data_IF_465205645371
#
_entry.id   IF_465205645371
#
_cell.length_a   1.000
_cell.length_b   1.000
_cell.length_c   1.000
_cell.angle_alpha   90.00
_cell.angle_beta   90.00
_cell.angle_gamma   90.00
#
_symmetry.space_group_name_H-M   'P 1'
#
loop_
_entity.id
_entity.type
_entity.pdbx_description
1 polymer ?
#
# COMPACT_ATOMS: atom_id res chain seq x y z
N UNK A 1 5.06 -29.25 -30.57
CA UNK A 1 5.22 -27.86 -31.38
C UNK A 1 4.46 -27.19 -31.20
N UNK A 2 4.27 -25.81 -30.64
CA UNK A 2 5.26 -24.86 -30.02
C UNK A 2 4.24 -24.30 -29.54
N UNK A 3 4.90 -23.14 -28.43
CA UNK A 3 4.36 -22.15 -27.62
C UNK A 3 3.80 -20.85 -28.23
N UNK A 4 2.97 -20.46 -27.52
CA UNK A 4 2.52 -18.86 -27.78
C UNK A 4 3.67 -18.02 -27.70
N UNK A 5 4.42 -16.95 -28.02
CA UNK A 5 5.25 -16.13 -28.13
C UNK A 5 5.31 -15.00 -28.75
N UNK A 6 4.22 -13.88 -28.50
CA UNK A 6 3.61 -12.62 -29.14
C UNK A 6 2.95 -12.15 -28.01
N UNK A 7 2.90 -11.43 -26.86
CA UNK A 7 2.46 -9.68 -26.50
C UNK A 7 3.50 -9.15 -26.04
N UNK A 8 4.24 -9.73 -25.84
CA UNK A 8 5.48 -8.56 -24.93
C UNK A 8 6.25 -7.74 -26.28
N UNK A 9 6.18 -7.87 -26.97
CA UNK A 9 7.44 -7.02 -28.13
C UNK A 9 6.32 -6.09 -28.43
N UNK A 10 5.05 -6.13 -28.64
CA UNK A 10 4.23 -4.95 -28.86
C UNK A 10 4.66 -3.83 -27.58
N UNK A 11 4.81 -4.16 -26.16
CA UNK A 11 5.37 -3.40 -25.40
C UNK A 11 5.97 -2.75 -24.96
N UNK A 12 7.02 -2.98 -25.19
CA UNK A 12 8.64 -2.99 -25.44
C UNK A 12 8.89 -1.66 -26.24
N UNK A 13 8.69 -2.24 -27.76
CA UNK A 13 9.13 -1.04 -28.72
C UNK A 13 8.33 0.47 -29.14
N UNK A 14 7.27 0.20 -28.13
CA UNK A 14 5.77 2.12 -28.47
C UNK A 14 7.04 2.79 -27.86
N UNK A 15 8.18 2.54 -27.14
CA UNK A 15 8.78 3.49 -26.53
C UNK A 15 10.14 4.48 -27.31
N UNK A 16 10.30 3.60 -28.58
CA UNK A 16 11.69 4.02 -29.27
C UNK A 16 11.43 4.76 -30.55
N UNK A 17 10.16 5.74 -30.85
CA UNK A 17 10.19 6.29 -31.28
C UNK A 17 9.58 7.81 -31.24
N UNK A 18 10.89 8.38 -30.46
CA UNK A 18 10.80 9.98 -30.46
C UNK A 18 12.23 10.50 -29.83
N UNK A 19 12.90 10.15 -30.61
CA UNK A 19 14.21 11.34 -30.67
C UNK A 19 14.99 11.37 -32.10
N UNK A 20 15.09 12.89 -32.71
CA UNK A 20 16.26 13.15 -33.15
C UNK A 20 15.66 14.96 -33.97
N UNK A 21 16.47 15.50 -32.54
CA UNK A 21 17.38 16.71 -32.99
C UNK A 21 17.79 17.42 -31.91
N UNK A 22 19.17 17.47 -31.60
CA UNK A 22 20.47 18.32 -30.80
C UNK A 22 20.25 19.65 -29.91
N UNK A 23 20.20 19.98 -29.35
CA UNK A 23 20.89 21.18 -28.54
C UNK A 23 21.38 20.41 -27.01
N UNK A 24 22.86 20.88 -27.22
CA UNK A 24 23.87 20.45 -25.53
C UNK A 24 23.42 21.17 -24.87
N UNK A 25 22.76 20.98 -23.53
CA UNK A 25 23.18 21.38 -22.66
C UNK A 25 22.92 20.47 -21.49
N UNK A 26 24.36 20.63 -20.47
CA UNK A 26 24.49 19.96 -20.05
C UNK A 26 23.77 19.57 -18.53
N UNK A 27 23.13 18.31 -18.19
CA UNK A 27 21.83 18.00 -17.26
C UNK A 27 22.45 17.13 -16.55
N UNK A 28 22.96 17.02 -15.10
CA UNK A 28 23.65 16.39 -14.18
C UNK A 28 22.39 15.02 -14.23
N UNK A 29 23.57 14.18 -13.66
CA UNK A 29 22.74 12.64 -13.76
C UNK A 29 21.59 12.46 -12.56
N UNK A 30 22.28 13.38 -11.74
CA UNK A 30 21.09 13.56 -9.86
C UNK A 30 19.97 13.81 -10.11
N UNK A 31 19.72 14.52 -11.33
CA UNK A 31 18.62 15.18 -11.49
C UNK A 31 17.16 14.37 -11.74
N UNK A 32 17.43 13.19 -12.63
CA UNK A 32 16.50 12.19 -13.26
C UNK A 32 15.75 11.46 -12.25
N UNK A 33 16.34 10.88 -11.27
CA UNK A 33 16.61 9.96 -10.27
C UNK A 33 15.14 10.41 -9.13
N UNK A 34 15.26 12.04 -9.15
CA UNK A 34 14.17 12.48 -8.06
C UNK A 34 12.96 12.80 -8.40
N UNK A 35 12.40 12.68 -9.99
CA UNK A 35 11.21 12.79 -9.90
C UNK A 35 10.97 11.47 -11.05
N UNK A 36 11.18 10.29 -9.92
CA UNK A 36 10.14 9.09 -9.09
C UNK A 36 8.91 9.48 -9.69
N UNK A 37 7.43 9.39 -10.55
CA UNK A 37 6.58 9.68 -10.73
C UNK A 37 5.98 9.21 -9.38
N UNK A 38 5.59 10.49 -8.24
CA UNK A 38 4.95 10.49 -7.16
C UNK A 38 3.28 9.66 -7.12
N UNK A 39 4.07 8.67 -7.28
CA UNK A 39 2.62 7.81 -6.66
C UNK A 39 2.06 8.12 -5.25
N UNK A 40 0.88 8.42 -5.33
CA UNK A 40 0.44 9.21 -4.24
C UNK A 40 -0.09 8.39 -3.07
N UNK A 41 0.57 8.45 -1.98
CA UNK A 41 0.34 7.04 -1.10
C UNK A 41 -0.98 7.54 -0.45
N UNK A 42 -1.64 6.68 -0.35
CA UNK A 42 -2.92 6.82 1.02
C UNK A 42 -1.83 8.02 1.60
N UNK A 43 -3.38 9.05 2.11
CA UNK A 43 -2.93 9.86 3.18
C UNK A 43 -3.66 9.08 4.18
N UNK A 44 -2.81 8.74 5.35
CA UNK A 44 -3.72 7.71 6.45
C UNK A 44 -2.05 7.72 7.48
N UNK A 45 -2.36 8.34 8.92
CA UNK A 45 -1.51 7.99 10.04
C UNK A 45 -1.06 6.59 10.04
N UNK A 46 0.33 6.04 10.31
CA UNK A 46 0.87 5.35 10.17
C UNK A 46 0.45 4.69 11.85
N UNK A 47 0.44 2.96 11.43
CA UNK A 47 0.02 2.36 12.91
C UNK A 47 0.35 2.71 14.14
N UNK A 48 1.66 3.45 14.33
CA UNK A 48 2.38 4.24 15.26
C UNK A 48 1.88 5.45 15.71
N UNK A 49 1.28 5.96 14.72
CA UNK A 49 0.65 7.49 15.40
C UNK A 49 -0.90 6.91 15.56
N UNK A 50 -1.19 6.39 14.90
CA UNK A 50 -2.71 6.03 15.35
C UNK A 50 -2.57 5.47 16.86
N UNK A 51 -1.66 4.46 17.00
CA UNK A 51 -1.61 3.62 18.29
C UNK A 51 -1.26 4.71 19.52
N UNK A 52 -0.85 5.89 19.07
CA UNK A 52 -0.24 7.38 20.17
C UNK A 52 -2.11 8.02 19.81
N UNK A 53 -2.18 8.14 18.90
CA UNK A 53 -3.70 8.74 19.65
C UNK A 53 -4.95 7.80 19.72
N UNK A 54 -4.58 6.59 20.52
CA UNK A 54 -5.36 5.76 20.91
C UNK A 54 -6.17 4.74 20.38
N UNK A 55 -6.08 4.65 18.63
CA UNK A 55 -6.22 3.83 17.93
C UNK A 55 -5.98 2.52 18.49
N UNK A 56 -6.94 1.17 18.61
CA UNK A 56 -6.57 -0.08 18.84
C UNK A 56 -6.85 -0.90 17.37
N UNK A 57 -5.64 -1.86 17.10
CA UNK A 57 -6.31 -2.96 16.08
C UNK A 57 -6.28 -4.51 16.60
N UNK A 58 -7.60 -4.60 15.86
CA UNK A 58 -7.88 -5.93 16.26
C UNK A 58 -8.02 -7.08 14.78
N UNK A 59 -7.33 -7.97 14.97
CA UNK A 59 -7.28 -9.00 13.95
C UNK A 59 -8.80 -9.58 13.58
N UNK A 60 -9.01 -9.72 12.77
CA UNK A 60 -10.04 -10.75 12.29
C UNK A 60 -9.94 -11.55 11.78
N UNK A 61 -10.90 -12.91 11.89
CA UNK A 61 -11.05 -14.32 10.72
C UNK A 61 -11.75 -13.89 9.54
N UNK A 62 -11.41 -13.43 8.40
CA UNK A 62 -12.27 -13.20 7.09
C UNK A 62 -10.91 -12.91 5.80
N UNK A 63 -11.67 -12.18 4.73
CA UNK A 63 -10.36 -11.55 4.01
C UNK A 63 -11.10 -9.84 4.21
N UNK A 64 -10.51 -9.20 3.37
CA UNK A 64 -10.80 -7.83 3.07
C UNK A 64 -11.98 -7.36 3.32
N UNK A 65 -13.10 -8.05 3.39
CA UNK A 65 -14.52 -7.59 3.77
C UNK A 65 -14.47 -7.23 4.93
N UNK A 66 -13.79 -7.72 5.63
CA UNK A 66 -13.85 -7.46 7.20
C UNK A 66 -13.32 -6.15 7.41
N UNK A 67 -12.72 -5.51 6.93
CA UNK A 67 -11.99 -4.25 7.27
C UNK A 67 -13.33 -3.19 7.92
N UNK A 68 -12.77 -2.41 8.31
CA UNK A 68 -13.84 -1.45 9.40
C UNK A 68 -12.55 -0.64 10.19
N UNK A 69 -13.65 0.64 10.43
CA UNK A 69 -13.51 1.36 11.47
C UNK A 69 -14.66 1.21 12.71
N UNK A 70 -14.56 1.37 13.74
CA UNK A 70 -15.57 1.60 15.27
C UNK A 70 -15.02 3.06 15.82
N UNK A 71 -15.65 3.89 14.84
CA UNK A 71 -15.40 5.49 15.94
C UNK A 71 -15.73 5.12 17.51
N UNK A 72 -16.15 4.66 18.01
CA UNK A 72 -17.11 4.51 19.30
C UNK A 72 -15.74 4.03 19.73
N UNK A 73 -15.50 2.89 20.11
CA UNK A 73 -14.19 2.01 20.29
C UNK A 73 -12.95 2.26 20.04
N UNK A 74 -12.81 3.42 18.97
CA UNK A 74 -11.74 3.71 18.54
C UNK A 74 -10.68 2.56 18.01
N UNK A 75 -11.23 1.48 17.24
CA UNK A 75 -10.67 0.37 16.85
C UNK A 75 -10.96 0.07 15.50
N UNK A 76 -9.29 -0.22 15.07
CA UNK A 76 -9.45 -0.70 13.50
C UNK A 76 -9.23 -2.05 13.42
N UNK A 77 -10.19 -2.71 12.59
CA UNK A 77 -10.17 -4.19 12.07
C UNK A 77 -9.87 -4.65 11.07
N UNK A 78 -8.82 -5.29 11.40
CA UNK A 78 -7.87 -5.95 9.64
C UNK A 78 -7.91 -7.19 9.97
N UNK A 79 -7.63 -8.07 8.47
CA UNK A 79 -8.11 -9.21 8.16
C UNK A 79 -6.39 -9.98 8.47
N UNK A 80 -6.48 -11.16 9.12
CA UNK A 80 -4.91 -11.90 9.96
C UNK A 80 -4.13 -12.07 8.58
N UNK A 81 -3.30 -11.78 8.15
CA UNK A 81 -2.09 -12.03 7.20
C UNK A 81 -1.04 -12.64 7.57
N UNK A 82 -0.77 -13.91 6.35
CA UNK A 82 0.57 -14.56 6.83
C UNK A 82 1.62 -13.77 5.95
N UNK A 83 2.63 -13.61 6.12
CA UNK A 83 3.74 -12.81 5.60
C UNK A 83 5.13 -13.72 5.45
N UNK A 84 5.22 -14.62 4.08
CA UNK A 84 6.77 -15.40 4.08
C UNK A 84 7.51 -14.44 2.83
N UNK A 85 8.68 -15.45 2.39
CA UNK A 85 9.58 -15.11 1.61
C UNK A 85 8.73 -14.58 0.24
N UNK A 86 8.07 -15.37 -0.34
CA UNK A 86 7.29 -15.75 -1.60
C UNK A 86 5.68 -14.58 -1.64
N UNK A 87 5.52 -13.80 -0.24
CA UNK A 87 4.26 -13.03 -0.53
C UNK A 87 4.31 -12.33 -1.05
N UNK A 88 5.43 -11.29 -1.15
CA UNK A 88 5.92 -10.16 -2.14
C UNK A 88 5.17 -10.57 -3.68
N UNK A 89 5.88 -11.61 -3.88
CA UNK A 89 5.59 -12.05 -5.80
C UNK A 89 4.28 -12.27 -5.71
N UNK A 90 3.82 -12.86 -4.82
CA UNK A 90 2.02 -13.17 -4.56
C UNK A 90 0.73 -12.15 -4.83
N UNK A 91 1.31 -11.47 -3.53
CA UNK A 91 0.75 -10.00 -3.72
C UNK A 91 0.40 -9.20 -5.23
N UNK A 92 2.18 -8.75 -5.75
CA UNK A 92 2.17 -8.10 -6.64
C UNK A 92 1.52 -8.95 -8.35
N UNK A 93 1.34 -10.31 -7.89
CA UNK A 93 0.37 -10.76 -9.48
C UNK A 93 -0.24 -11.31 -9.38
N UNK A 94 -1.44 -10.64 -7.98
CA UNK A 94 -2.71 -11.23 -7.54
C UNK A 94 -3.28 -9.87 -7.90
N UNK A 95 -2.71 -8.55 -7.49
CA UNK A 95 -3.09 -7.34 -7.64
C UNK A 95 -2.52 -6.76 -9.48
N UNK A 96 -1.66 -7.33 -10.01
CA UNK A 96 -1.56 -7.39 -11.83
C UNK A 96 -3.05 -8.20 -12.19
N UNK A 97 -3.24 -9.75 -11.52
CA UNK A 97 -4.12 -10.19 -12.18
C UNK A 97 -5.93 -9.52 -11.94
N UNK A 98 -5.87 -9.15 -10.96
CA UNK A 98 -7.10 -8.20 -10.42
C UNK A 98 -7.04 -6.75 -11.33
N UNK A 99 -5.74 -6.43 -11.65
CA UNK A 99 -6.04 -5.09 -12.92
C UNK A 99 -6.25 -5.71 -14.24
N UNK A 100 -6.06 -7.08 -14.97
CA UNK A 100 -6.29 -7.66 -16.09
C UNK A 100 -7.62 -7.83 -16.25
N UNK A 101 -7.93 -8.50 -15.19
CA UNK A 101 -9.70 -8.42 -15.43
C UNK A 101 -10.73 -7.94 -14.98
N UNK A 102 -10.26 -6.59 -14.42
CA UNK A 102 -11.32 -5.70 -13.91
C UNK A 102 -12.35 -5.35 -14.89
N UNK A 103 -13.58 -5.85 -13.89
CA UNK A 103 -14.83 -4.89 -14.92
C UNK A 103 -15.35 -3.63 -13.60
N UNK A 104 -14.31 -4.16 -12.48
CA UNK A 104 -15.06 -3.14 -11.07
C UNK A 104 -13.78 -2.62 -10.26
N UNK A 105 -14.24 -2.42 -8.90
CA UNK A 105 -13.34 -1.98 -8.08
C UNK A 105 -12.02 -2.66 -7.96
N UNK A 106 -10.75 -2.42 -7.88
CA UNK A 106 -9.41 -3.27 -7.65
C UNK A 106 -9.56 -2.68 -5.63
N UNK A 107 -9.93 -3.83 -5.24
CA UNK A 107 -10.07 -4.27 -4.00
C UNK A 107 -9.01 -4.81 -3.65
N UNK A 108 -8.14 -5.54 -3.73
CA UNK A 108 -7.18 -6.48 -3.45
C UNK A 108 -5.95 -4.94 -3.55
N UNK A 109 -6.04 -4.15 -4.93
CA UNK A 109 -5.26 -3.16 -4.63
C UNK A 109 -5.43 -2.36 -3.83
N UNK A 110 -6.66 -1.83 -3.51
CA UNK A 110 -6.62 -0.99 -2.57
C UNK A 110 -6.43 -1.32 -1.02
N UNK A 111 -6.28 -2.64 -1.02
CA UNK A 111 -6.09 -2.99 0.57
C UNK A 111 -4.59 -2.75 0.41
N UNK A 112 -4.05 -3.73 -0.52
CA UNK A 112 -2.56 -3.72 -0.46
C UNK A 112 -1.62 -1.88 -0.15
N UNK A 113 -2.38 -0.95 -0.80
CA UNK A 113 -2.08 0.42 -0.69
C UNK A 113 -2.40 1.36 0.84
N UNK A 114 -3.70 0.65 1.49
CA UNK A 114 -4.07 0.49 2.79
C UNK A 114 -2.69 0.44 3.06
N UNK A 115 -2.49 -0.91 3.52
CA UNK A 115 -1.56 -1.70 4.50
C UNK A 115 -0.18 -0.81 4.35
N UNK A 116 0.18 -0.57 3.02
CA UNK A 116 1.48 0.19 2.76
C UNK A 116 1.29 1.53 3.25
N UNK A 117 0.02 2.07 3.61
CA UNK A 117 -0.41 3.85 4.18
C UNK A 117 0.35 3.69 5.77
N UNK A 118 -0.36 2.48 6.22
CA UNK A 118 -0.31 2.19 7.45
C UNK A 118 0.68 1.58 8.24
N UNK A 119 2.15 1.11 7.34
CA UNK A 119 3.04 0.42 7.96
C UNK A 119 4.32 1.07 7.55
N UNK A 120 5.01 1.94 7.80
CA UNK A 120 6.48 2.57 7.58
C UNK A 120 7.29 2.23 7.82
N UNK A 121 7.23 1.66 9.32
CA UNK A 121 8.65 1.04 10.18
C UNK A 121 8.37 -0.26 10.48
N UNK A 122 9.52 -0.43 11.22
CA UNK A 122 9.22 -1.73 12.31
C UNK A 122 8.35 -1.84 13.16
N UNK A 123 8.52 -0.76 13.91
CA UNK A 123 7.90 -0.15 14.94
C UNK A 123 6.23 -0.59 14.42
N UNK A 124 5.68 0.04 12.90
CA UNK A 124 4.26 -0.56 12.76
C UNK A 124 4.21 -2.16 12.70
N UNK A 125 5.18 -2.84 12.07
CA UNK A 125 4.97 -3.67 11.74
C UNK A 125 5.12 -4.81 12.95
N UNK A 126 5.29 -4.10 13.98
CA UNK A 126 5.85 -4.90 15.58
C UNK A 126 4.27 -4.74 16.23
N UNK A 127 3.78 -3.94 16.26
CA UNK A 127 2.18 -3.48 16.83
C UNK A 127 0.93 -4.33 16.16
N UNK A 128 1.55 -4.37 14.58
CA UNK A 128 0.42 -5.42 14.07
C UNK A 128 0.48 -6.62 14.45
N UNK A 129 2.36 -7.28 14.45
CA UNK A 129 2.22 -8.68 14.73
C UNK A 129 1.69 -9.35 16.36
N UNK A 130 2.03 -8.43 17.14
CA UNK A 130 1.32 -8.17 18.48
C UNK A 130 -0.21 -8.60 18.69
N UNK A 131 -0.48 -7.57 17.64
CA UNK A 131 -2.30 -7.74 17.92
C UNK A 131 -2.88 -8.99 17.10
N UNK A 132 -1.75 -10.05 16.14
CA UNK A 132 -1.90 -10.73 15.42
C UNK A 132 -2.92 -10.54 14.21
N UNK A 133 -2.35 -9.12 14.10
CA UNK A 133 -2.82 -9.02 12.19
C UNK A 133 -1.97 -9.39 11.16
N UNK A 134 -0.56 -9.44 11.88
CA UNK A 134 0.52 -10.19 11.06
C UNK A 134 1.18 -11.03 11.05
N UNK A 135 1.12 -12.33 11.03
CA UNK A 135 1.54 -13.88 10.97
C UNK A 135 3.10 -13.84 10.59
N UNK A 136 4.04 -13.09 11.58
CA UNK A 136 5.25 -13.12 10.64
C UNK A 136 6.63 -13.99 10.18
N UNK A 137 6.68 -14.87 9.22
CA UNK A 137 7.80 -15.52 8.75
C UNK A 137 8.56 -15.42 8.67
N UNK A 138 8.92 -13.69 7.91
CA UNK A 138 10.01 -13.35 8.01
C UNK A 138 11.29 -14.00 8.85
N UNK A 139 12.45 -12.59 8.73
CA UNK A 139 13.57 -12.54 9.41
C UNK A 139 13.26 -11.34 10.45
N UNK A 140 12.71 -10.56 10.40
CA UNK A 140 12.31 -9.60 11.43
C UNK A 140 11.08 -8.81 10.89
N UNK A 141 10.89 -8.16 11.86
CA UNK A 141 9.42 -7.10 11.72
C UNK A 141 9.55 -5.56 10.34
N UNK A 142 11.29 -5.58 10.86
CA UNK A 142 12.00 -4.64 9.25
C UNK A 142 11.81 -5.19 8.34
N UNK A 143 11.52 -6.20 7.93
CA UNK A 143 11.29 -6.89 6.67
C UNK A 143 9.88 -7.31 6.33
N UNK A 144 9.05 -7.28 7.58
CA UNK A 144 7.62 -6.53 6.83
C UNK A 144 7.72 -5.26 6.54
N UNK A 145 8.14 -4.31 7.34
CA UNK A 145 7.85 -3.17 6.56
C UNK A 145 8.34 -2.60 5.36
N UNK A 146 9.72 -3.51 4.99
CA UNK A 146 10.64 -2.84 3.87
C UNK A 146 8.91 -3.95 2.94
N UNK A 147 8.95 -5.13 2.58
CA UNK A 147 7.85 -5.96 2.25
C UNK A 147 6.37 -4.53 1.75
N UNK A 148 6.25 -4.48 2.48
CA UNK A 148 5.14 -3.22 2.61
C UNK A 148 4.92 -1.98 1.74
N UNK A 149 6.56 -1.35 1.98
CA UNK A 149 6.93 -0.50 1.33
C UNK A 149 7.27 -0.53 -0.14
N UNK A 150 7.65 -1.39 -0.36
CA UNK A 150 8.00 -2.16 -1.71
C UNK A 150 7.01 -2.14 -2.55
N UNK A 151 5.66 -2.18 -2.01
CA UNK A 151 3.96 -2.54 -2.98
C UNK A 151 3.92 -1.82 -3.50
N UNK A 152 4.47 -0.27 -3.30
CA UNK A 152 3.59 1.13 -3.81
C UNK A 152 4.22 1.84 -4.81
N UNK A 153 5.01 0.75 -5.90
CA UNK A 153 5.78 1.44 -6.79
C UNK A 153 5.33 1.10 -8.63
N UNK A 154 4.00 0.08 -8.54
CA UNK A 154 3.70 -0.20 -9.45
C UNK A 154 2.27 -0.03 -9.89
N UNK A 155 1.37 0.76 -9.20
CA UNK A 155 0.41 1.05 -9.97
C UNK A 155 -0.65 2.22 -9.17
N UNK A 156 -0.93 3.08 -10.10
CA UNK A 156 -2.18 4.45 -8.95
C UNK A 156 -3.23 4.50 -8.45
N UNK A 157 -2.91 5.20 -7.41
CA UNK A 157 -3.99 4.77 -6.50
C UNK A 157 -5.61 4.64 -7.09
N UNK A 158 -5.97 3.58 -6.19
CA UNK A 158 -7.44 2.89 -6.65
C UNK A 158 -8.64 3.60 -5.60
N UNK A 159 -9.97 3.29 -6.03
CA UNK A 159 -10.66 4.04 -5.75
C UNK A 159 -11.61 2.50 -5.33
N UNK A 160 -11.89 2.45 -3.71
CA UNK A 160 -13.10 1.15 -3.13
C UNK A 160 -14.15 1.41 -2.15
N UNK A 161 -15.25 1.83 -2.08
CA UNK A 161 -15.95 2.78 -1.48
C UNK A 161 -15.99 2.77 -0.03
N UNK A 162 -15.98 1.00 0.05
CA UNK A 162 -15.96 0.69 1.30
C UNK A 162 -14.63 1.17 2.20
N UNK A 163 -13.48 0.49 1.61
CA UNK A 163 -12.45 1.16 2.40
C UNK A 163 -11.88 2.39 2.10
N UNK A 164 -12.44 3.37 1.63
CA UNK A 164 -12.25 4.61 1.50
C UNK A 164 -12.92 5.09 2.46
N UNK A 165 -14.03 4.73 2.52
CA UNK A 165 -14.85 5.35 3.68
C UNK A 165 -14.00 5.20 5.03
N UNK A 166 -13.62 3.82 5.34
CA UNK A 166 -13.06 3.18 6.59
C UNK A 166 -11.38 4.51 6.67
N UNK A 167 -10.82 4.53 5.52
CA UNK A 167 -9.27 5.37 5.76
C UNK A 167 -10.47 6.97 5.89
N UNK A 168 -11.40 7.30 5.54
CA UNK A 168 -12.19 8.44 5.38
C UNK A 168 -12.03 9.27 7.43
N UNK A 169 -12.74 7.80 7.91
CA UNK A 169 -12.87 7.51 9.13
C UNK A 169 -11.98 7.69 10.32
N UNK A 170 -11.03 7.25 9.73
CA UNK A 170 -9.89 6.98 10.55
C UNK A 170 -9.39 8.26 10.43
N UNK A 171 -8.93 8.97 9.75
CA UNK A 171 -8.57 10.42 9.10
C UNK A 171 -8.91 10.98 10.24
N UNK A 172 -10.21 11.33 9.89
CA UNK A 172 -11.38 12.09 10.97
C UNK A 172 -10.99 12.04 12.13
N UNK A 173 -10.87 10.96 13.02
CA UNK A 173 -10.67 10.74 14.33
C UNK A 173 -9.70 11.10 14.40
N UNK A 174 -8.31 10.69 13.82
CA UNK A 174 -7.22 10.88 14.12
C UNK A 174 -6.85 13.06 14.19
N UNK A 175 -7.54 13.35 13.04
CA UNK A 175 -7.66 14.83 12.81
C UNK A 175 -7.85 15.57 14.65
N UNK A 176 -9.42 14.85 14.43
CA UNK A 176 -10.45 15.09 15.81
C UNK A 176 -9.05 15.32 17.11
N UNK A 177 -8.63 14.19 17.10
CA UNK A 177 -7.95 13.99 18.39
C UNK A 177 -6.51 15.04 18.84
N UNK A 178 -6.20 14.99 17.30
CA UNK A 178 -4.76 15.93 17.49
C UNK A 178 -5.65 17.34 17.61
N UNK A 179 -6.49 17.75 16.76
CA UNK A 179 -7.31 19.16 17.12
C UNK A 179 -7.44 19.47 18.66
N UNK A 180 -7.82 18.60 19.54
CA UNK A 180 -8.28 18.49 20.79
C UNK A 180 -6.83 18.68 21.62
N UNK A 181 -6.03 17.63 20.76
CA UNK A 181 -4.56 18.00 21.44
C UNK A 181 -3.98 19.15 21.33
N UNK A 182 -3.92 19.95 20.62
CA UNK A 182 -3.42 21.42 20.25
C UNK A 182 -4.29 22.36 20.77
N UNK A 183 -5.05 22.20 21.53
CA UNK A 183 -6.94 23.01 21.97
C UNK A 183 -5.68 23.09 23.62
N UNK A 184 -4.92 21.94 24.20
CA UNK A 184 -4.76 22.39 25.58
C UNK A 184 -3.40 22.64 25.97
#
# INVERSE_FOLDING_TARGET
MGIIKQPIEYFLFSQEKEATKAGNENLNSDDITNKSLLIDEIAIPSVTELSKSGVSFVATKGDVSTIRFDVKTSTLYLPTISLDINTEVFMRNLVAYEASIALGPLVFARYTELMNGIIDTEEDARILREKGVILNHLKSDQEVANLWNGMSKSIKLTRVPFLDKVIEDVNQHYNDVMLEIMSK
#
